data_IF_969295632980
#
_entry.id   IF_969295632980
#
_cell.length_a   1.000
_cell.length_b   1.000
_cell.length_c   1.000
_cell.angle_alpha   90.00
_cell.angle_beta   90.00
_cell.angle_gamma   90.00
#
_symmetry.space_group_name_H-M   'P 1'
#
loop_
_entity.id
_entity.type
_entity.pdbx_description
1 polymer ?
#
# COMPACT_ATOMS: atom_id res chain seq x y z
N UNK A 1 -4.10 -30.32 31.89
CA UNK A 1 -5.44 -29.39 31.53
C UNK A 1 -6.20 -29.51 30.69
N UNK A 2 -5.73 -29.42 29.62
CA UNK A 2 -6.24 -29.79 27.66
C UNK A 2 -7.52 -31.10 27.94
N UNK A 3 -6.97 -32.08 28.50
CA UNK A 3 -6.97 -33.45 28.55
C UNK A 3 -7.92 -34.14 29.77
N UNK A 4 -7.64 -34.14 30.80
CA UNK A 4 -8.35 -34.38 32.33
C UNK A 4 -9.47 -33.75 32.43
N UNK A 5 -9.21 -32.79 32.33
CA UNK A 5 -10.94 -31.55 32.93
C UNK A 5 -12.46 -31.84 32.33
N UNK A 6 -11.73 -31.84 30.58
CA UNK A 6 -13.01 -32.34 29.76
C UNK A 6 -13.18 -33.77 30.11
N UNK A 7 -12.56 -34.77 30.33
CA UNK A 7 -12.55 -35.86 30.90
C UNK A 7 -13.80 -36.62 32.11
N UNK A 8 -12.98 -35.47 33.00
CA UNK A 8 -13.86 -35.16 34.50
C UNK A 8 -15.37 -34.72 34.35
N UNK A 9 -15.50 -33.47 33.16
CA UNK A 9 -16.66 -33.52 33.49
C UNK A 9 -17.72 -34.39 32.62
N UNK A 10 -17.15 -34.54 31.52
CA UNK A 10 -18.17 -36.22 30.78
C UNK A 10 -18.40 -37.12 31.84
N UNK A 11 -17.32 -37.49 32.66
CA UNK A 11 -17.17 -38.33 33.37
C UNK A 11 -18.87 -38.42 34.73
N UNK A 12 -18.58 -36.91 35.22
CA UNK A 12 -19.77 -36.14 35.96
C UNK A 12 -21.17 -36.03 35.33
N UNK A 13 -20.94 -35.48 34.20
CA UNK A 13 -22.22 -35.45 33.13
C UNK A 13 -23.23 -36.31 32.88
N UNK A 14 -22.21 -37.45 32.24
CA UNK A 14 -22.55 -38.53 31.21
C UNK A 14 -21.99 -39.78 32.16
N UNK A 15 -21.22 -40.05 32.65
CA UNK A 15 -20.63 -40.96 33.28
C UNK A 15 -19.61 -41.74 31.91
N UNK A 16 -19.00 -40.78 31.32
CA UNK A 16 -18.11 -41.78 30.01
C UNK A 16 -16.95 -40.87 30.38
N UNK A 17 -16.11 -41.63 30.87
CA UNK A 17 -14.50 -40.36 31.31
C UNK A 17 -13.59 -41.06 29.86
N UNK A 18 -13.94 -42.48 29.34
CA UNK A 18 -13.23 -42.56 28.35
C UNK A 18 -13.38 -41.54 27.19
N UNK A 19 -15.16 -41.44 26.64
CA UNK A 19 -15.36 -40.89 25.69
C UNK A 19 -15.14 -39.25 26.04
N UNK A 20 -14.82 -38.94 27.13
CA UNK A 20 -14.62 -37.19 27.19
C UNK A 20 -13.14 -37.51 27.13
N UNK A 21 -12.57 -37.72 27.49
CA UNK A 21 -10.65 -38.04 27.15
C UNK A 21 -10.17 -38.03 25.72
N UNK A 22 -10.92 -39.11 25.08
CA UNK A 22 -10.79 -38.92 23.74
C UNK A 22 -11.41 -37.94 22.94
N UNK A 23 -12.53 -36.90 22.47
CA UNK A 23 -13.08 -36.65 22.10
C UNK A 23 -12.58 -35.27 22.27
N UNK A 24 -13.60 -34.90 23.34
CA UNK A 24 -13.09 -33.48 23.86
C UNK A 24 -11.52 -33.21 24.23
N UNK A 25 -10.81 -33.88 25.21
CA UNK A 25 -9.42 -33.87 25.45
C UNK A 25 -8.64 -34.38 24.37
N UNK A 26 -8.52 -35.34 24.02
CA UNK A 26 -7.28 -35.73 22.62
C UNK A 26 -7.91 -35.10 21.23
N UNK A 27 -9.09 -35.32 20.75
CA UNK A 27 -9.46 -34.64 19.43
C UNK A 27 -9.75 -33.13 19.45
N UNK A 28 -10.26 -32.99 20.43
CA UNK A 28 -10.42 -31.03 20.79
C UNK A 28 -9.13 -30.81 20.78
N UNK A 29 -8.36 -30.82 21.59
CA UNK A 29 -6.92 -30.22 21.59
C UNK A 29 -6.32 -30.47 20.63
N UNK A 30 -6.33 -31.43 19.79
CA UNK A 30 -5.53 -31.74 18.13
C UNK A 30 -6.24 -30.61 17.75
N UNK A 31 -7.75 -30.30 17.50
CA UNK A 31 -7.96 -29.25 16.15
C UNK A 31 -7.97 -28.06 16.63
N UNK A 32 -7.65 -27.97 18.14
CA UNK A 32 -6.82 -26.44 18.47
C UNK A 32 -5.77 -26.32 17.92
N UNK A 33 -5.18 -27.18 18.06
CA UNK A 33 -3.76 -27.34 17.61
C UNK A 33 -3.60 -26.99 16.29
N UNK A 34 -4.07 -27.58 15.03
CA UNK A 34 -4.09 -27.09 13.81
C UNK A 34 -4.48 -25.86 13.56
N UNK A 35 -5.39 -25.15 14.22
CA UNK A 35 -6.12 -24.11 14.09
C UNK A 35 -4.54 -23.04 14.79
N UNK A 36 -3.98 -23.44 15.70
CA UNK A 36 -3.18 -22.40 16.49
C UNK A 36 -1.65 -22.40 15.07
N UNK A 37 -1.46 -23.79 14.11
CA UNK A 37 -0.56 -24.08 13.16
C UNK A 37 -1.05 -23.29 12.34
N UNK A 38 -2.17 -22.95 11.89
CA UNK A 38 -3.14 -22.16 11.04
C UNK A 38 -3.05 -21.07 10.79
N UNK A 39 -2.96 -20.02 12.21
CA UNK A 39 -2.62 -18.95 12.14
C UNK A 39 -1.46 -18.53 12.27
N UNK A 40 -0.26 -19.77 12.68
CA UNK A 40 0.99 -19.23 12.21
C UNK A 40 1.49 -19.49 10.38
N UNK A 41 0.41 -20.06 10.13
CA UNK A 41 0.95 -20.35 8.75
C UNK A 41 0.10 -19.44 7.49
N UNK A 42 -1.57 -20.02 7.79
CA UNK A 42 -2.33 -19.00 6.84
C UNK A 42 -2.47 -17.35 6.60
N UNK A 43 -2.32 -16.81 7.93
CA UNK A 43 -2.35 -15.43 8.72
C UNK A 43 -0.79 -15.34 7.77
N UNK A 44 0.12 -15.76 7.99
CA UNK A 44 1.12 -15.11 7.10
C UNK A 44 1.11 -15.08 6.05
N UNK A 45 0.24 -15.77 4.97
CA UNK A 45 0.50 -16.06 3.96
C UNK A 45 -0.35 -15.43 3.41
N UNK A 46 -1.94 -15.50 3.56
CA UNK A 46 -2.99 -14.61 2.23
C UNK A 46 -3.50 -13.35 3.38
N UNK A 47 -3.69 -12.72 2.54
CA UNK A 47 -4.59 -11.27 3.07
C UNK A 47 -3.27 -9.89 2.90
N UNK A 48 -4.00 -8.79 2.95
CA UNK A 48 -3.34 -7.28 2.95
C UNK A 48 -2.33 -7.42 4.17
N UNK A 49 -1.18 -6.11 4.19
CA UNK A 49 -0.75 -5.53 5.02
C UNK A 49 -0.95 -4.31 5.53
N UNK A 50 -1.99 -3.62 5.85
CA UNK A 50 -2.06 -2.83 6.05
C UNK A 50 -1.50 -1.67 7.33
N UNK A 51 -0.92 -2.08 8.20
CA UNK A 51 -0.27 -1.79 9.25
C UNK A 51 1.38 -1.93 8.92
N UNK A 52 2.49 -2.93 8.71
CA UNK A 52 3.52 -3.37 8.85
C UNK A 52 3.79 -3.95 7.78
N UNK A 53 4.70 -4.16 6.55
CA UNK A 53 5.59 -4.99 6.16
C UNK A 53 7.05 -5.66 6.24
N UNK A 54 7.35 -4.89 7.86
CA UNK A 54 8.06 -5.84 8.68
C UNK A 54 8.60 -7.00 9.03
N UNK A 55 6.68 -7.47 9.03
CA UNK A 55 6.74 -9.16 9.75
C UNK A 55 5.71 -9.67 8.47
N UNK A 56 5.96 -10.80 8.28
CA UNK A 56 4.88 -11.87 7.41
C UNK A 56 3.56 -11.65 7.65
N UNK A 57 3.39 -11.85 8.68
CA UNK A 57 1.98 -11.27 9.58
C UNK A 57 1.29 -10.97 8.12
N UNK A 58 -0.06 -11.38 7.84
CA UNK A 58 -1.27 -10.50 7.09
C UNK A 58 -2.82 -10.09 8.11
N UNK A 59 -3.06 -9.51 7.55
CA UNK A 59 -4.61 -9.26 7.46
C UNK A 59 -5.74 -10.12 6.85
N UNK A 60 -5.78 -11.06 6.92
CA UNK A 60 -6.54 -12.57 6.00
C UNK A 60 -7.81 -11.85 5.90
N UNK A 61 -8.84 -12.43 4.74
CA UNK A 61 -10.21 -12.13 4.32
C UNK A 61 -10.88 -12.96 5.90
N UNK A 62 -11.91 -12.37 5.70
CA UNK A 62 -13.15 -13.01 6.94
C UNK A 62 -13.69 -14.31 7.04
N UNK A 63 -13.23 -14.76 5.78
CA UNK A 63 -14.22 -16.44 5.73
C UNK A 63 -12.43 -17.44 6.55
N UNK A 64 -11.09 -16.54 6.26
CA UNK A 64 -10.51 -17.04 7.38
C UNK A 64 -10.11 -16.56 8.90
N UNK A 65 -10.15 -15.40 8.76
CA UNK A 65 -10.82 -15.04 10.39
C UNK A 65 -11.51 -15.60 11.27
N UNK A 66 -12.36 -15.94 10.47
CA UNK A 66 -14.14 -17.06 11.35
C UNK A 66 -13.27 -17.94 11.49
N UNK A 67 -12.48 -18.77 10.27
CA UNK A 67 -12.15 -19.97 10.79
C UNK A 67 -10.60 -20.45 11.56
N UNK A 68 -10.39 -18.79 11.52
CA UNK A 68 -8.76 -18.68 12.81
C UNK A 68 -9.72 -18.04 14.20
N UNK A 69 -11.07 -18.11 14.48
CA UNK A 69 -11.64 -17.61 15.68
C UNK A 69 -11.18 -16.01 15.87
N UNK A 70 -10.90 -15.12 14.89
CA UNK A 70 -10.56 -14.12 15.37
C UNK A 70 -9.34 -13.59 15.27
N UNK A 71 -7.97 -14.40 14.58
CA UNK A 71 -6.70 -14.44 14.64
C UNK A 71 -6.59 -14.08 13.17
N UNK A 72 -7.24 -13.20 12.34
CA UNK A 72 -7.15 -13.25 10.71
C UNK A 72 -6.18 -11.86 11.02
N UNK A 73 -6.70 -11.12 11.89
CA UNK A 73 -6.19 -10.01 11.86
C UNK A 73 -4.60 -9.98 12.58
N UNK A 74 -3.88 -10.46 11.79
CA UNK A 74 -2.62 -10.56 12.91
C UNK A 74 -1.61 -10.05 12.22
N UNK A 75 -1.75 -8.81 10.68
CA UNK A 75 -1.08 -7.84 10.95
C UNK A 75 -1.11 -6.73 11.98
N UNK A 76 -2.38 -6.77 12.12
CA UNK A 76 -2.43 -5.54 13.56
C UNK A 76 -1.84 -6.16 15.07
N UNK A 77 -2.31 -7.52 15.19
CA UNK A 77 -1.80 -8.01 16.35
C UNK A 77 0.14 -7.92 16.33
N UNK A 78 1.00 -7.95 15.19
CA UNK A 78 1.92 -7.99 15.44
C UNK A 78 2.67 -6.85 15.22
N UNK A 79 1.69 -5.48 14.76
CA UNK A 79 2.05 -4.30 14.90
C UNK A 79 1.88 -3.71 16.29
N UNK A 80 1.13 -3.96 17.11
CA UNK A 80 0.63 -3.59 17.83
C UNK A 80 0.47 -4.76 19.11
N UNK A 81 1.54 -5.04 19.35
CA UNK A 81 1.42 -6.84 20.07
C UNK A 81 1.02 -6.30 21.81
N UNK A 82 0.66 -5.31 22.53
CA UNK A 82 0.35 -4.76 23.61
C UNK A 82 -1.30 -4.68 23.63
N UNK A 83 -1.93 -4.31 22.40
CA UNK A 83 -3.02 -4.03 22.46
C UNK A 83 -4.05 -5.49 22.59
N UNK A 84 -5.28 -5.53 23.72
CA UNK A 84 -5.98 -6.65 23.86
C UNK A 84 -6.67 -7.12 22.51
N UNK A 85 -7.11 -6.12 21.56
CA UNK A 85 -7.40 -6.40 20.68
C UNK A 85 -6.89 -6.96 19.61
N UNK A 86 -7.51 -7.85 18.75
CA UNK A 86 -6.85 -8.08 17.16
C UNK A 86 -7.69 -7.50 16.23
N UNK A 87 -9.16 -7.75 16.25
CA UNK A 87 -9.83 -6.62 15.60
C UNK A 87 -10.37 -5.40 15.99
N UNK A 88 -9.86 -3.78 15.62
CA UNK A 88 -10.02 -2.88 15.77
C UNK A 88 -11.19 -2.35 16.23
N UNK A 89 -12.23 -2.54 15.45
CA UNK A 89 -13.81 -1.70 15.06
C UNK A 89 -14.45 -3.06 15.99
N UNK A 90 -15.48 -2.36 16.86
CA UNK A 90 -16.53 -3.03 17.72
C UNK A 90 -16.83 -4.81 17.26
N UNK A 91 -17.12 -4.14 16.07
CA UNK A 91 -17.74 -5.55 14.91
C UNK A 91 -17.32 -6.34 14.74
N UNK A 92 -15.34 -6.04 14.27
CA UNK A 92 -14.98 -7.44 13.98
C UNK A 92 -14.78 -8.43 14.68
N UNK A 93 -14.64 -9.35 13.63
CA UNK A 93 -14.81 -10.90 14.83
C UNK A 93 -14.13 -11.13 15.03
N UNK A 94 -13.63 -10.74 16.47
CA UNK A 94 -12.43 -11.22 17.92
C UNK A 94 -13.33 -11.05 19.24
N UNK A 95 -13.77 -12.81 19.27
CA UNK A 95 -14.17 -13.52 20.45
C UNK A 95 -13.34 -13.28 21.62
N UNK A 96 -12.08 -13.29 20.97
CA UNK A 96 -11.08 -12.80 22.24
C UNK A 96 -11.24 -11.51 22.95
N UNK A 97 -11.46 -10.20 22.28
CA UNK A 97 -11.61 -8.96 22.40
C UNK A 97 -13.16 -9.08 23.17
N UNK A 98 -14.12 -9.63 22.78
CA UNK A 98 -15.86 -9.63 23.41
C UNK A 98 -15.60 -10.40 24.56
N UNK A 99 -15.05 -11.78 24.69
CA UNK A 99 -14.68 -12.01 26.16
C UNK A 99 -13.62 -11.21 27.47
N UNK A 100 -12.48 -10.70 26.98
CA UNK A 100 -12.26 -9.69 27.34
C UNK A 100 -12.49 -8.68 28.12
N UNK A 101 -13.39 -7.93 27.24
CA UNK A 101 -14.67 -6.93 27.54
C UNK A 101 -15.80 -7.25 27.99
N UNK A 102 -15.91 -8.12 28.46
CA UNK A 102 -17.25 -8.46 28.98
C UNK A 102 -16.39 -9.03 30.24
N UNK A 103 -15.62 -9.90 30.36
CA UNK A 103 -14.39 -9.78 31.82
C UNK A 103 -14.34 -8.48 32.69
N UNK A 104 -13.94 -7.30 31.78
CA UNK A 104 -13.90 -6.29 32.41
C UNK A 104 -14.96 -5.68 32.64
N UNK A 105 -16.16 -5.59 32.01
CA UNK A 105 -17.58 -5.36 32.69
C UNK A 105 -17.98 -6.03 34.19
N UNK A 106 -17.24 -7.23 34.45
CA UNK A 106 -17.59 -8.31 35.21
C UNK A 106 -16.65 -7.44 36.83
N UNK A 107 -15.16 -6.64 36.51
CA UNK A 107 -14.37 -6.42 37.14
C UNK A 107 -13.22 -7.55 37.36
N UNK A 108 -13.24 -8.48 36.22
CA UNK A 108 -12.49 -9.41 36.05
C UNK A 108 -11.11 -8.85 35.70
N UNK A 109 -11.35 -8.24 34.81
CA UNK A 109 -10.02 -7.71 34.10
C UNK A 109 -10.09 -6.34 34.02
N UNK A 110 -8.69 -5.63 34.13
CA UNK A 110 -8.34 -4.69 34.57
C UNK A 110 -7.34 -3.91 33.79
N UNK A 111 -6.87 -2.97 33.83
CA UNK A 111 -5.53 -2.38 32.81
C UNK A 111 -5.72 -3.00 31.21
N UNK A 112 -6.85 -2.72 30.40
CA UNK A 112 -6.87 -2.91 29.26
C UNK A 112 -6.02 -2.32 28.37
N UNK A 113 -4.33 -2.55 27.85
CA UNK A 113 -4.08 -1.91 27.22
C UNK A 113 -4.55 -1.82 25.53
N UNK A 114 -4.77 -0.57 25.25
CA UNK A 114 -4.91 0.11 23.79
C UNK A 114 -4.09 1.07 23.15
N UNK A 115 -3.69 0.35 22.06
CA UNK A 115 -3.40 1.67 21.55
C UNK A 115 -3.64 2.90 20.84
N UNK A 116 -3.73 4.06 20.73
CA UNK A 116 -4.58 5.13 20.89
C UNK A 116 -4.48 5.18 18.83
N UNK A 117 -5.85 5.60 18.93
CA UNK A 117 -6.12 5.46 17.42
C UNK A 117 -4.81 6.61 16.79
N UNK A 118 -4.71 7.31 16.99
CA UNK A 118 -3.96 8.53 16.23
C UNK A 118 -2.73 7.61 15.71
N UNK A 119 -2.32 6.42 16.63
CA UNK A 119 -0.87 5.71 16.19
C UNK A 119 -1.61 4.51 14.97
N UNK A 120 -2.26 4.31 15.33
CA UNK A 120 -2.87 3.10 14.45
C UNK A 120 -3.05 3.73 12.94
N UNK A 121 -3.79 4.90 12.88
CA UNK A 121 -3.61 5.94 12.14
C UNK A 121 -2.04 6.48 11.14
N UNK A 122 -1.44 6.74 11.99
CA UNK A 122 -0.22 6.58 11.66
C UNK A 122 0.48 5.55 11.11
N UNK A 123 0.46 4.58 11.26
CA UNK A 123 0.69 3.11 10.57
C UNK A 123 0.59 2.99 9.50
N UNK A 124 -1.13 2.88 9.27
CA UNK A 124 -1.68 3.28 7.97
C UNK A 124 -1.19 4.07 6.96
N UNK A 125 -1.47 5.35 7.31
CA UNK A 125 -0.88 5.98 6.40
C UNK A 125 1.24 6.02 6.45
N UNK A 126 2.02 5.44 6.69
CA UNK A 126 3.00 5.44 6.91
C UNK A 126 3.30 4.03 5.96
N UNK A 127 2.65 2.91 5.76
CA UNK A 127 2.23 1.62 5.02
C UNK A 127 2.15 2.29 3.39
N UNK A 128 0.48 3.12 3.90
CA UNK A 128 0.47 3.70 2.14
C UNK A 128 1.13 4.16 1.36
N UNK A 129 2.17 5.63 2.27
CA UNK A 129 3.14 5.92 1.69
C UNK A 129 4.49 5.15 0.79
N UNK A 130 4.72 3.93 2.18
CA UNK A 130 5.58 2.92 1.25
C UNK A 130 4.95 2.39 -0.03
N UNK A 131 4.11 2.27 0.01
CA UNK A 131 3.35 0.97 -1.09
C UNK A 131 3.19 2.18 -2.01
N UNK A 132 2.79 3.11 -1.84
CA UNK A 132 3.11 4.61 -3.19
C UNK A 132 3.99 4.51 -3.63
N UNK A 133 5.34 4.66 -2.96
CA UNK A 133 6.45 4.95 -3.41
C UNK A 133 7.23 4.18 -4.23
N UNK A 134 6.68 2.80 -3.48
CA UNK A 134 7.00 0.83 -4.92
C UNK A 134 6.38 1.45 -6.30
N UNK A 135 4.80 1.59 -5.79
CA UNK A 135 4.77 1.94 -6.95
C UNK A 135 5.09 2.80 -7.88
N UNK A 136 5.37 4.29 -7.55
CA UNK A 136 6.01 5.23 -8.34
C UNK A 136 7.42 4.40 -8.79
N UNK A 137 8.18 3.94 -7.93
CA UNK A 137 9.36 3.32 -8.75
C UNK A 137 9.10 2.70 -9.76
N UNK A 138 8.09 1.84 -10.12
CA UNK A 138 7.76 1.09 -11.25
C UNK A 138 7.20 1.72 -12.32
N UNK A 139 6.99 2.99 -12.38
CA UNK A 139 6.39 3.69 -13.29
C UNK A 139 7.54 4.51 -14.06
N UNK A 140 7.19 4.75 -15.08
CA UNK A 140 8.44 5.56 -16.10
C UNK A 140 7.84 7.22 -15.96
N UNK A 141 8.85 7.87 -15.58
CA UNK A 141 8.66 9.16 -15.16
C UNK A 141 9.26 10.30 -15.84
N UNK A 142 9.88 9.72 -17.37
CA UNK A 142 10.76 10.40 -17.59
C UNK A 142 12.29 10.61 -16.84
N UNK A 143 12.91 11.35 -17.99
CA UNK A 143 14.17 11.49 -17.12
C UNK A 143 14.05 12.71 -16.18
N UNK A 144 14.32 12.56 -14.41
CA UNK A 144 14.76 13.39 -14.21
C UNK A 144 15.17 14.90 -14.34
N UNK A 145 14.97 15.54 -13.97
CA UNK A 145 15.36 17.36 -14.67
C UNK A 145 17.01 17.56 -14.37
N UNK A 146 17.47 17.04 -13.30
CA UNK A 146 18.96 17.31 -12.42
C UNK A 146 19.91 16.14 -12.92
N UNK A 147 19.55 15.36 -14.28
CA UNK A 147 19.99 14.31 -14.86
C UNK A 147 20.03 14.78 -16.11
N UNK A 148 19.25 15.67 -16.61
CA UNK A 148 19.03 16.36 -18.04
C UNK A 148 20.70 17.49 -18.14
N UNK A 149 21.20 17.25 -19.58
CA UNK A 149 22.27 17.86 -19.87
C UNK A 149 21.70 19.84 -20.23
N UNK A 150 22.40 20.60 -19.95
CA UNK A 150 21.81 22.03 -19.59
C UNK A 150 22.56 22.81 -21.19
N UNK A 151 21.34 22.61 -21.92
CA UNK A 151 21.86 23.53 -23.18
C UNK A 151 21.94 25.41 -23.09
N UNK A 152 22.12 25.73 -23.97
CA UNK A 152 21.90 27.39 -23.86
C UNK A 152 21.12 27.43 -25.35
N UNK A 153 20.88 28.54 -25.49
CA UNK A 153 20.02 28.71 -26.45
C UNK A 153 20.47 28.82 -27.91
N UNK A 154 21.73 28.84 -28.26
CA UNK A 154 22.84 28.31 -29.22
C UNK A 154 22.49 26.76 -29.67
N UNK A 155 22.67 26.18 -28.71
CA UNK A 155 22.52 24.80 -29.03
C UNK A 155 21.52 23.91 -29.46
N UNK A 156 20.04 25.21 -28.32
CA UNK A 156 18.75 24.43 -29.22
C UNK A 156 18.46 24.83 -30.61
N UNK A 157 18.91 25.64 -30.59
CA UNK A 157 18.53 26.47 -31.97
C UNK A 157 19.27 25.81 -33.27
N UNK A 158 20.61 25.38 -33.23
CA UNK A 158 21.13 24.09 -33.81
C UNK A 158 20.69 23.02 -33.69
N UNK A 159 20.58 22.55 -32.91
CA UNK A 159 19.84 21.33 -32.68
C UNK A 159 18.40 21.04 -33.83
N UNK A 160 17.52 22.00 -33.48
CA UNK A 160 16.27 22.33 -34.11
C UNK A 160 16.82 22.82 -35.56
N UNK A 161 17.39 23.10 -36.32
CA UNK A 161 17.81 23.18 -37.57
C UNK A 161 18.57 22.00 -37.97
N UNK A 162 18.89 21.01 -37.56
CA UNK A 162 18.98 19.56 -38.06
C UNK A 162 18.18 18.72 -38.28
N UNK A 163 16.85 19.33 -38.05
CA UNK A 163 15.43 18.82 -38.65
C UNK A 163 15.04 17.91 -37.23
N UNK A 164 15.23 18.43 -36.00
CA UNK A 164 14.81 17.42 -34.71
C UNK A 164 13.46 18.80 -34.41
N UNK A 165 11.91 17.97 -34.24
CA UNK A 165 11.00 18.59 -33.40
C UNK A 165 11.29 19.41 -32.48
N UNK A 166 11.79 20.13 -32.26
CA UNK A 166 12.26 20.25 -30.18
C UNK A 166 11.58 21.82 -29.86
N UNK A 167 10.79 21.75 -28.69
CA UNK A 167 10.02 22.53 -27.90
C UNK A 167 10.74 23.38 -26.37
N UNK A 168 10.33 24.08 -26.36
CA UNK A 168 10.74 24.54 -24.98
C UNK A 168 9.39 24.97 -24.30
N UNK A 169 8.89 23.89 -22.70
CA UNK A 169 8.14 24.17 -21.84
C UNK A 169 8.63 24.34 -20.77
N UNK A 170 8.77 25.46 -19.97
CA UNK A 170 9.66 25.52 -18.37
C UNK A 170 10.91 25.31 -18.41
N UNK A 171 11.33 25.86 -19.41
CA UNK A 171 12.83 25.81 -19.16
C UNK A 171 13.41 24.36 -19.50
N UNK A 172 12.49 23.47 -20.18
CA UNK A 172 12.80 21.77 -20.57
C UNK A 172 12.70 22.17 -21.82
N UNK A 173 13.82 20.99 -22.74
CA UNK A 173 13.84 21.05 -23.93
C UNK A 173 12.97 19.53 -24.24
N UNK A 174 12.14 19.32 -24.99
CA UNK A 174 11.39 18.28 -25.43
C UNK A 174 11.50 18.11 -26.80
N UNK A 175 11.86 16.92 -27.07
CA UNK A 175 11.81 16.19 -28.53
C UNK A 175 10.35 15.16 -28.54
N UNK A 176 9.47 16.18 -29.64
CA UNK A 176 8.22 15.69 -30.05
C UNK A 176 8.10 14.80 -31.71
N UNK A 177 9.43 14.86 -32.14
CA UNK A 177 9.80 14.06 -33.33
C UNK A 177 8.58 13.31 -33.66
N UNK A 178 8.19 12.30 -32.57
CA UNK A 178 7.50 11.10 -32.54
C UNK A 178 5.70 11.63 -32.26
N UNK A 179 5.76 12.65 -31.93
CA UNK A 179 4.50 12.60 -31.36
C UNK A 179 3.58 13.74 -31.89
N UNK A 180 3.97 14.36 -33.01
CA UNK A 180 3.58 15.32 -33.61
C UNK A 180 2.36 15.17 -34.88
N UNK A 181 2.46 13.96 -35.48
CA UNK A 181 1.30 13.66 -36.21
C UNK A 181 0.04 12.97 -35.13
N UNK A 182 0.48 12.44 -33.77
CA UNK A 182 -0.46 12.25 -32.70
C UNK A 182 -1.09 13.11 -32.08
N UNK A 183 -0.73 14.17 -32.11
CA UNK A 183 -1.21 15.37 -30.85
C UNK A 183 -2.61 15.46 -31.08
N UNK A 184 -3.40 15.46 -30.10
CA UNK A 184 -4.89 15.86 -30.10
C UNK A 184 -5.31 16.77 -30.29
N UNK A 185 -4.94 17.90 -30.24
CA UNK A 185 -5.08 19.60 -30.73
C UNK A 185 -4.46 19.56 -32.57
N UNK A 186 -4.16 18.77 -33.40
CA UNK A 186 -3.85 18.35 -34.61
C UNK A 186 -1.91 18.64 -34.99
N UNK A 187 -1.83 18.16 -35.79
CA UNK A 187 -0.04 18.21 -36.51
C UNK A 187 -0.07 19.98 -36.30
N UNK A 188 -0.91 20.45 -37.19
CA UNK A 188 -0.87 22.58 -37.28
C UNK A 188 -0.22 22.75 -36.26
N UNK A 189 -0.91 22.44 -34.93
CA UNK A 189 -0.87 23.39 -33.79
C UNK A 189 0.36 23.06 -33.05
N UNK A 190 0.92 21.92 -32.98
CA UNK A 190 2.14 21.75 -32.50
C UNK A 190 2.95 22.10 -33.24
N UNK A 191 3.25 21.97 -34.69
CA UNK A 191 3.97 22.28 -35.39
C UNK A 191 4.79 23.35 -35.70
N UNK A 192 3.63 24.71 -35.24
CA UNK A 192 3.97 25.89 -34.89
C UNK A 192 4.78 26.84 -33.77
N UNK A 193 4.88 25.33 -33.01
CA UNK A 193 5.71 25.69 -31.65
C UNK A 193 7.09 25.30 -31.54
N UNK A 194 7.45 24.30 -33.13
CA UNK A 194 9.10 23.69 -33.20
C UNK A 194 9.67 24.88 -33.29
N UNK A 195 11.25 24.97 -32.10
CA UNK A 195 12.01 25.88 -32.58
C UNK A 195 11.62 27.32 -31.22
N UNK A 196 10.28 27.09 -30.77
CA UNK A 196 10.15 28.04 -29.70
C UNK A 196 10.32 27.77 -28.26
N UNK A 197 9.76 28.82 -27.35
CA UNK A 197 9.66 28.85 -26.07
C UNK A 197 8.04 28.51 -26.33
N UNK A 198 7.17 27.59 -25.71
CA UNK A 198 5.25 26.64 -25.86
C UNK A 198 4.92 27.12 -24.98
N UNK A 199 5.94 27.47 -23.95
CA UNK A 199 5.29 27.51 -22.28
C UNK A 199 4.13 28.02 -21.78
N UNK A 200 3.39 29.46 -22.53
CA UNK A 200 2.38 30.23 -22.51
C UNK A 200 1.37 29.20 -23.21
N UNK A 201 1.64 28.47 -24.24
CA UNK A 201 0.69 27.85 -25.06
C UNK A 201 0.36 26.51 -24.39
N UNK A 202 1.34 26.08 -23.83
CA UNK A 202 0.93 24.67 -23.52
C UNK A 202 0.53 24.53 -22.07
N UNK A 203 0.27 26.32 -21.04
CA UNK A 203 0.01 26.42 -19.82
C UNK A 203 -1.38 26.91 -20.04
N UNK A 204 -1.61 28.33 -20.76
CA UNK A 204 -2.35 29.22 -20.65
C UNK A 204 -3.60 29.15 -22.28
N UNK A 205 -3.35 28.63 -22.98
CA UNK A 205 -4.31 28.52 -24.25
C UNK A 205 -5.38 28.39 -24.06
N UNK A 206 -6.04 28.21 -24.81
CA UNK A 206 -7.95 27.91 -24.96
C UNK A 206 -8.50 26.63 -24.11
N UNK A 207 -7.55 25.90 -24.42
CA UNK A 207 -7.69 24.47 -23.28
C UNK A 207 -6.69 23.81 -22.70
N UNK A 208 -6.50 23.95 -21.17
CA UNK A 208 -5.84 23.66 -20.35
C UNK A 208 -5.37 22.16 -20.83
N UNK A 209 -3.92 21.55 -20.66
CA UNK A 209 -3.95 20.49 -20.82
C UNK A 209 -3.78 19.51 -19.66
N UNK A 210 -4.08 18.48 -19.65
CA UNK A 210 -4.40 17.52 -18.55
C UNK A 210 -3.12 16.62 -18.16
N UNK A 211 -3.19 16.33 -16.86
CA UNK A 211 -2.05 15.30 -15.63
C UNK A 211 -1.66 14.36 -17.33
N UNK A 212 -2.04 13.76 -18.15
CA UNK A 212 -1.77 12.43 -18.89
C UNK A 212 -1.10 13.76 -20.07
N UNK A 213 -1.02 15.05 -20.64
CA UNK A 213 -0.43 15.45 -21.39
C UNK A 213 0.81 15.92 -20.64
N UNK A 214 0.94 16.63 -19.29
CA UNK A 214 1.88 16.49 -18.53
C UNK A 214 2.58 15.58 -18.57
N UNK A 215 2.41 14.18 -18.46
CA UNK A 215 3.28 12.77 -18.23
C UNK A 215 3.86 12.55 -19.11
N UNK A 216 3.02 12.83 -20.58
CA UNK A 216 3.65 12.41 -22.25
C UNK A 216 5.36 13.52 -22.24
N UNK A 217 4.68 14.89 -21.63
CA UNK A 217 5.62 16.07 -21.70
C UNK A 217 6.94 15.30 -20.83
N UNK A 218 7.09 15.09 -20.24
CA UNK A 218 7.42 14.06 -19.16
C UNK A 218 8.91 13.20 -19.69
N UNK A 219 8.44 12.63 -20.64
CA UNK A 219 8.80 10.96 -21.11
C UNK A 219 9.40 11.76 -22.13
N UNK A 220 9.30 13.32 -22.79
CA UNK A 220 9.67 13.69 -23.79
C UNK A 220 11.04 14.61 -23.86
N UNK A 221 11.53 14.94 -22.46
CA UNK A 221 12.23 16.07 -22.03
C UNK A 221 13.60 15.44 -22.52
N UNK A 222 14.60 16.10 -23.03
CA UNK A 222 16.28 16.12 -23.42
C UNK A 222 17.22 16.88 -23.23
N UNK A 223 16.99 17.98 -22.76
CA UNK A 223 17.54 18.44 -22.03
C UNK A 223 16.78 20.21 -20.84
N UNK A 224 17.62 21.13 -20.59
CA UNK A 224 17.12 22.02 -19.57
C UNK A 224 17.80 22.95 -20.43
N UNK A 225 16.85 24.00 -20.36
CA UNK A 225 17.20 25.87 -21.34
C UNK A 225 18.32 26.55 -20.06
N UNK A 226 19.66 26.60 -19.66
CA UNK A 226 20.45 27.48 -18.75
C UNK A 226 21.27 28.12 -19.14
N UNK A 227 21.62 28.99 -18.41
CA UNK A 227 23.23 29.43 -18.89
C UNK A 227 24.53 28.85 -18.25
N UNK A 228 25.37 27.95 -19.35
CA UNK A 228 26.07 27.21 -18.88
C UNK A 228 27.36 27.40 -17.63
N UNK A 229 27.39 28.59 -17.42
CA UNK A 229 28.17 29.14 -16.75
C UNK A 229 27.53 29.21 -14.78
N UNK A 230 26.81 28.70 -14.59
CA UNK A 230 26.24 28.37 -13.01
C UNK A 230 26.60 27.12 -12.78
N UNK A 231 27.60 26.47 -12.76
CA UNK A 231 28.16 25.45 -11.96
C UNK A 231 29.18 25.85 -11.08
#
# INVERSE_FOLDING_TARGET
MGYLVPALVCEYLDEDFVGGFIWAGCIGTSVQQQLTFCVNSLAHWVGDQPFTAAKSARQSPLAITLFLMGEGYHNYHHEFPTDYRTGIRWYDFDPGKWMISFLSLLGLATNLKRFPQNEINKSILQRKRENLKKEGEAVDWGVPLDDLPVWNWEEYEEQTRTGRNLIVIRDAVHDISAFVAEHPGGPALIAGAIGKDATELFEGGVYGHSNAANNLLDNMRIAIIGDATKT
#
